data_IF_290247632394
#
_entry.id   IF_290247632394
#
_cell.length_a   1.000
_cell.length_b   1.000
_cell.length_c   1.000
_cell.angle_alpha   90.00
_cell.angle_beta   90.00
_cell.angle_gamma   90.00
#
_symmetry.space_group_name_H-M   'P 1'
#
loop_
_entity.id
_entity.type
_entity.pdbx_description
1 polymer ?
#
# COMPACT_ATOMS: atom_id res chain seq x y z
N UNK A 1 -11.71 3.21 14.73
CA UNK A 1 -12.55 3.73 13.50
C UNK A 1 -13.36 4.91 14.22
N UNK A 2 -14.41 4.88 14.97
CA UNK A 2 -15.11 5.88 15.93
C UNK A 2 -13.89 7.00 15.80
N UNK A 3 -13.44 7.06 16.36
CA UNK A 3 -12.80 8.48 16.70
C UNK A 3 -11.84 9.27 15.27
N UNK A 4 -12.08 8.24 14.20
CA UNK A 4 -11.72 8.95 12.67
C UNK A 4 -13.39 9.56 12.29
N UNK A 5 -14.55 9.50 12.29
CA UNK A 5 -15.85 9.67 12.25
C UNK A 5 -16.25 10.64 12.85
N UNK A 6 -16.15 10.64 14.55
CA UNK A 6 -16.89 11.25 15.37
C UNK A 6 -16.23 12.61 15.85
N UNK A 7 -14.91 12.06 15.69
CA UNK A 7 -13.80 13.38 15.38
C UNK A 7 -13.84 14.11 14.60
N UNK A 8 -13.66 13.91 12.78
CA UNK A 8 -13.37 14.31 12.00
C UNK A 8 -14.72 15.51 11.77
N UNK A 9 -16.39 15.41 12.14
CA UNK A 9 -16.98 15.82 11.51
C UNK A 9 -17.81 16.76 12.45
N UNK A 10 -16.93 17.13 13.76
CA UNK A 10 -17.51 17.88 14.84
C UNK A 10 -15.75 18.68 15.22
N UNK A 11 -14.57 18.23 15.40
CA UNK A 11 -12.94 18.38 15.65
C UNK A 11 -12.05 18.00 14.86
N UNK A 12 -12.32 18.68 13.48
CA UNK A 12 -11.32 18.36 12.62
C UNK A 12 -9.64 19.53 12.79
N UNK A 13 -10.29 20.53 13.25
CA UNK A 13 -9.34 21.73 13.33
C UNK A 13 -8.08 20.99 14.22
N UNK A 14 -8.64 20.46 15.26
CA UNK A 14 -7.23 19.80 15.99
C UNK A 14 -6.26 18.77 15.50
N UNK A 15 -4.93 19.17 16.76
CA UNK A 15 -4.01 18.99 15.38
C UNK A 15 -3.59 17.34 15.49
N UNK A 16 -3.76 16.47 16.26
CA UNK A 16 -4.00 15.20 15.66
C UNK A 16 -5.34 15.07 14.84
N UNK A 17 -6.34 15.37 14.50
CA UNK A 17 -7.26 15.27 13.36
C UNK A 17 -6.73 15.49 11.96
N UNK A 18 -5.75 16.41 12.24
CA UNK A 18 -5.10 17.39 10.70
C UNK A 18 -3.97 16.14 10.28
N UNK A 19 -3.36 15.73 11.21
CA UNK A 19 -2.19 14.87 11.36
C UNK A 19 -2.59 13.18 10.63
N UNK A 20 -3.77 13.10 11.02
CA UNK A 20 -4.41 11.87 10.43
C UNK A 20 -4.87 12.12 8.77
N UNK A 21 -5.58 13.07 8.81
CA UNK A 21 -5.95 13.52 7.30
C UNK A 21 -4.47 13.62 6.20
N UNK A 22 -3.84 14.08 6.45
CA UNK A 22 -2.29 14.59 6.07
C UNK A 22 -1.62 13.04 5.98
N UNK A 23 -1.92 11.94 6.87
CA UNK A 23 -1.15 10.63 6.41
C UNK A 23 -1.91 10.15 5.23
N UNK A 24 -3.28 10.20 5.83
CA UNK A 24 -4.50 9.48 5.02
C UNK A 24 -3.97 9.71 3.71
N UNK A 25 -4.47 11.43 3.11
CA UNK A 25 -4.41 11.47 2.24
C UNK A 25 -2.63 11.48 1.47
N UNK A 26 -1.37 12.00 2.21
CA UNK A 26 -0.49 10.95 1.63
C UNK A 26 -0.17 9.89 0.99
N UNK A 27 -0.97 8.85 2.06
CA UNK A 27 -0.54 7.74 2.00
C UNK A 27 -2.02 7.10 0.12
N UNK A 28 -3.04 7.88 0.31
CA UNK A 28 -3.62 7.37 -1.34
C UNK A 28 -3.38 8.02 -1.96
N UNK A 29 -2.69 9.37 -1.90
CA UNK A 29 -1.96 10.05 -2.96
C UNK A 29 -0.81 9.26 -3.62
N UNK A 30 0.23 8.51 -2.30
CA UNK A 30 1.40 7.73 -2.59
C UNK A 30 0.58 6.61 -3.78
N UNK A 31 -0.39 6.05 -3.08
CA UNK A 31 -0.76 4.49 -3.64
C UNK A 31 -1.09 4.83 -5.52
N UNK A 32 -2.34 6.16 -5.77
CA UNK A 32 -2.38 6.26 -6.70
C UNK A 32 -1.48 6.43 -7.67
N UNK A 33 -0.34 7.37 -7.09
CA UNK A 33 0.90 7.89 -7.97
C UNK A 33 1.23 6.64 -7.97
N UNK A 34 1.79 5.76 -7.48
CA UNK A 34 2.46 4.22 -7.99
C UNK A 34 2.34 3.89 -9.22
N UNK A 35 0.35 4.00 -8.79
CA UNK A 35 -0.61 2.75 -10.00
C UNK A 35 -0.26 3.82 -11.31
N UNK A 36 -0.51 5.12 -10.99
CA UNK A 36 -0.43 5.79 -12.94
C UNK A 36 1.09 5.48 -13.48
N UNK A 37 2.20 5.63 -12.52
CA UNK A 37 3.59 5.31 -12.67
C UNK A 37 3.27 3.57 -13.37
N UNK A 38 2.83 3.19 -12.85
CA UNK A 38 2.84 2.01 -13.31
C UNK A 38 2.86 1.05 -14.18
N UNK A 39 1.55 1.60 -14.60
CA UNK A 39 0.65 1.17 -15.57
C UNK A 39 1.15 2.24 -16.97
N UNK A 40 1.84 3.60 -16.88
CA UNK A 40 2.80 4.20 -17.97
C UNK A 40 4.03 3.50 -17.96
N UNK A 41 4.38 2.87 -17.35
CA UNK A 41 5.38 2.26 -17.49
C UNK A 41 5.72 1.11 -18.25
N UNK A 42 4.39 0.40 -18.09
CA UNK A 42 4.15 -0.55 -18.91
C UNK A 42 3.40 -0.75 -20.25
N UNK A 43 2.77 0.72 -20.49
CA UNK A 43 2.48 1.17 -21.82
C UNK A 43 3.44 1.38 -22.21
N UNK A 44 4.35 2.08 -22.14
CA UNK A 44 5.96 2.44 -22.62
C UNK A 44 6.79 1.17 -22.99
N UNK A 45 6.77 0.54 -22.14
CA UNK A 45 7.61 -1.36 -22.53
C UNK A 45 6.94 -1.89 -23.36
N UNK A 46 5.29 -2.36 -23.08
CA UNK A 46 5.03 -3.21 -24.13
C UNK A 46 3.86 -2.70 -25.13
N UNK A 47 3.42 -3.47 -26.10
CA UNK A 47 2.36 -2.64 -27.10
C UNK A 47 1.67 -3.98 -27.76
N UNK A 48 0.48 -3.32 -28.63
CA UNK A 48 -0.30 -5.14 -28.80
C UNK A 48 -0.62 -5.91 -27.81
N UNK A 49 -1.27 -6.92 -28.24
CA UNK A 49 -1.35 -8.47 -27.58
C UNK A 49 -0.18 -8.31 -26.01
N UNK A 50 0.69 -7.58 -25.78
CA UNK A 50 1.68 -8.15 -25.21
C UNK A 50 0.96 -7.51 -23.65
N UNK A 51 0.86 -5.73 -24.26
CA UNK A 51 0.27 -5.20 -22.94
C UNK A 51 -0.54 -5.26 -22.53
N UNK A 52 -1.80 -6.54 -23.41
CA UNK A 52 -3.26 -6.77 -23.17
C UNK A 52 -2.80 -7.79 -21.58
N UNK A 53 -1.73 -8.64 -22.29
CA UNK A 53 -1.26 -10.12 -21.36
C UNK A 53 -0.44 -8.80 -19.73
N UNK A 54 0.27 -7.79 -20.07
CA UNK A 54 1.33 -7.48 -19.25
C UNK A 54 0.18 -6.53 -17.95
N UNK A 55 -0.94 -6.08 -18.83
CA UNK A 55 -1.84 -5.75 -17.99
C UNK A 55 -2.51 -6.74 -16.96
N UNK A 56 -3.02 -7.90 -17.59
CA UNK A 56 -4.07 -9.01 -17.02
C UNK A 56 -3.07 -9.22 -15.65
N UNK A 57 -2.07 -9.63 -16.44
CA UNK A 57 -0.94 -10.03 -14.82
C UNK A 57 -0.76 -8.96 -14.06
N UNK A 58 -0.31 -7.06 -13.98
CA UNK A 58 -0.57 -6.75 -13.16
C UNK A 58 -2.11 -6.54 -12.71
N UNK A 59 -3.16 -6.70 -12.94
CA UNK A 59 -4.01 -6.70 -12.16
C UNK A 59 -4.22 -7.66 -11.46
N UNK A 60 -4.29 -8.94 -11.74
CA UNK A 60 -3.88 -10.38 -10.60
C UNK A 60 -3.13 -9.89 -10.18
N UNK A 61 -2.24 -9.06 -9.76
CA UNK A 61 -0.97 -8.93 -8.87
C UNK A 61 -1.49 -8.00 -8.00
N UNK A 62 -2.19 -6.84 -8.20
CA UNK A 62 -3.77 -6.29 -7.70
C UNK A 62 -4.76 -6.92 -6.76
N UNK A 63 -5.19 -7.47 -7.63
CA UNK A 63 -6.03 -8.41 -6.68
C UNK A 63 -5.37 -9.70 -5.73
N UNK A 64 -4.39 -10.07 -5.82
CA UNK A 64 -3.66 -10.56 -4.76
C UNK A 64 -3.26 -10.05 -3.36
N UNK A 65 -2.43 -8.55 -4.06
CA UNK A 65 -2.20 -7.56 -3.05
C UNK A 65 -3.29 -7.22 -2.02
N UNK A 66 -4.99 -7.08 -2.97
CA UNK A 66 -6.21 -6.37 -1.76
C UNK A 66 -6.30 -7.81 -1.42
N UNK A 67 -6.35 -9.20 -0.86
CA UNK A 67 -6.29 -10.21 -0.45
C UNK A 67 -5.54 -10.73 0.74
N UNK A 68 -4.27 -10.80 0.27
CA UNK A 68 -3.74 -10.48 1.37
C UNK A 68 -3.28 -9.92 2.26
N UNK A 69 -3.15 -8.59 2.00
CA UNK A 69 -2.89 -7.42 2.76
C UNK A 69 -3.79 -7.59 3.70
N UNK A 70 -5.09 -7.30 3.84
CA UNK A 70 -6.45 -7.05 4.71
C UNK A 70 -6.41 -9.07 5.64
N UNK A 71 -5.80 -9.83 5.15
CA UNK A 71 -5.69 -11.32 5.74
C UNK A 71 -4.65 -11.04 6.71
N UNK A 72 -3.22 -10.70 6.30
CA UNK A 72 -2.50 -10.71 7.11
C UNK A 72 -2.33 -9.66 8.21
N UNK A 73 -3.05 -8.44 7.75
CA UNK A 73 -3.59 -7.85 9.26
C UNK A 73 -4.45 -8.02 9.66
N UNK A 74 -5.30 -8.32 9.56
CA UNK A 74 -6.60 -8.66 10.27
C UNK A 74 -6.05 -9.90 10.87
N UNK A 75 -5.45 -11.22 10.86
CA UNK A 75 -4.85 -12.36 10.97
C UNK A 75 -4.10 -11.28 12.45
N UNK A 76 -2.62 -10.91 11.38
CA UNK A 76 -1.99 -9.95 13.14
C UNK A 76 -2.88 -9.29 13.91
N UNK A 77 -3.93 -8.82 13.61
CA UNK A 77 -4.69 -8.24 14.52
C UNK A 77 -5.40 -9.07 15.59
N UNK A 78 -5.44 -10.47 15.14
CA UNK A 78 -6.45 -11.45 15.74
C UNK A 78 -5.66 -11.44 16.79
N UNK A 79 -4.14 -12.13 16.51
CA UNK A 79 -3.16 -12.91 17.35
C UNK A 79 -2.39 -12.09 18.48
N UNK A 80 -2.30 -10.45 18.30
CA UNK A 80 -1.14 -9.71 18.82
C UNK A 80 -2.29 -8.34 19.15
N UNK A 81 -3.44 -7.93 19.01
CA UNK A 81 -4.49 -6.57 19.34
C UNK A 81 -4.32 -5.88 18.46
N UNK A 82 -4.56 -4.73 18.49
CA UNK A 82 -4.78 -3.46 17.60
C UNK A 82 -2.95 -3.08 16.91
N UNK A 83 -2.04 -3.52 17.61
CA UNK A 83 -0.53 -3.78 17.55
C UNK A 83 0.08 -4.38 15.98
N UNK A 84 -1.01 -5.27 16.00
CA UNK A 84 -0.75 -6.32 14.82
C UNK A 84 -1.04 -5.24 13.24
N UNK A 85 -1.82 -4.47 13.30
CA UNK A 85 -1.93 -3.67 12.12
C UNK A 85 -0.32 -2.86 11.23
N UNK A 86 0.19 -2.04 12.34
CA UNK A 86 0.94 -1.60 12.39
C UNK A 86 2.58 -2.35 12.23
N UNK A 87 2.47 -3.39 12.95
CA UNK A 87 3.24 -4.20 12.66
C UNK A 87 3.17 -5.43 11.59
N UNK A 88 2.14 -5.37 10.78
CA UNK A 88 2.34 -6.15 9.60
C UNK A 88 2.63 -5.19 8.62
N UNK A 89 2.44 -4.11 8.32
CA UNK A 89 3.07 -3.08 7.65
C UNK A 89 4.26 -2.47 7.77
N UNK A 90 4.77 -2.77 9.20
CA UNK A 90 6.43 -2.62 9.22
C UNK A 90 7.26 -3.99 8.54
N UNK A 91 6.57 -5.23 9.05
CA UNK A 91 7.31 -6.34 8.63
C UNK A 91 7.23 -6.43 6.53
N UNK A 92 6.00 -6.50 6.00
CA UNK A 92 5.68 -5.95 4.76
C UNK A 92 6.81 -5.01 3.54
N UNK A 93 7.07 -3.53 4.67
CA UNK A 93 8.15 -2.71 3.92
C UNK A 93 9.21 -3.26 4.23
N UNK A 94 9.49 -4.10 5.45
CA UNK A 94 11.04 -4.76 5.98
C UNK A 94 11.79 -5.36 4.64
N UNK A 95 10.57 -6.71 4.60
CA UNK A 95 10.89 -7.29 3.36
C UNK A 95 11.44 -6.74 2.19
N UNK A 96 10.31 -5.97 1.88
CA UNK A 96 10.76 -5.06 0.15
C UNK A 96 11.71 -4.44 0.47
N UNK A 97 12.23 -3.44 1.87
CA UNK A 97 13.52 -3.05 1.83
C UNK A 97 15.09 -4.34 1.99
N UNK A 98 14.49 -5.27 2.70
CA UNK A 98 15.39 -6.58 2.63
C UNK A 98 15.82 -6.93 1.29
N UNK A 99 14.73 -7.17 0.52
CA UNK A 99 14.79 -7.60 -1.19
C UNK A 99 15.50 -6.56 -1.73
N UNK A 100 14.76 -5.61 -1.66
CA UNK A 100 15.57 -4.63 -2.51
C UNK A 100 17.19 -3.78 -2.21
N UNK A 101 17.19 -4.31 -1.16
CA UNK A 101 19.09 -4.07 -0.67
C UNK A 101 19.38 -4.90 -1.12
N UNK A 102 19.36 -6.26 -1.21
CA UNK A 102 19.84 -7.54 -1.83
C UNK A 102 20.13 -7.67 -2.54
N UNK A 103 18.94 -7.14 -3.43
CA UNK A 103 19.22 -6.83 -5.14
C UNK A 103 20.10 -5.59 -5.61
N UNK A 104 20.16 -5.11 -4.80
CA UNK A 104 21.46 -3.87 -5.47
C UNK A 104 22.31 -4.30 -5.23
N UNK A 105 22.83 -5.50 -3.85
CA UNK A 105 24.07 -6.12 -3.71
C UNK A 105 24.30 -6.78 -5.04
N UNK A 106 23.29 -7.53 -4.92
CA UNK A 106 23.42 -8.77 -6.03
C UNK A 106 23.69 -8.09 -8.03
N UNK A 107 23.84 -6.89 -7.79
CA UNK A 107 23.79 -6.49 -9.15
C UNK A 107 25.59 -6.06 -9.55
N UNK A 108 25.83 -6.12 -8.32
CA UNK A 108 28.09 -5.99 -9.06
C UNK A 108 28.46 -7.16 -9.11
#
# INVERSE_FOLDING_TARGET
FPVLIEGSLADWWQPQALALWAVVSLWGGAMGGIFTVGITLLGQRFRGVELVSANAVFSVLFGVGGLLGPFIAGTAMTAIGPVGFPASLLAAVGLYTLFAVYRQLTRH
#
